data_IF_772926829981
#
_entry.id   IF_772926829981
#
_cell.length_a   1.000
_cell.length_b   1.000
_cell.length_c   1.000
_cell.angle_alpha   90.00
_cell.angle_beta   90.00
_cell.angle_gamma   90.00
#
_symmetry.space_group_name_H-M   'P 1'
#
loop_
_entity.id
_entity.type
_entity.pdbx_description
1 polymer ?
#
# COMPACT_ATOMS: atom_id res chain seq x y z
N UNK A 1 12.19 -0.96 -13.71
CA UNK A 1 11.42 -1.73 -12.43
C UNK A 1 11.78 -0.54 -11.10
N UNK A 2 10.96 -1.02 -10.46
CA UNK A 2 11.19 -0.51 -8.45
C UNK A 2 10.98 -1.65 -8.09
N UNK A 3 11.42 -1.53 -6.50
CA UNK A 3 11.23 -2.25 -5.09
C UNK A 3 10.75 -1.75 -4.13
N UNK A 4 10.82 -2.70 -3.58
CA UNK A 4 10.16 -1.88 -1.95
C UNK A 4 10.42 -3.49 -0.59
N UNK A 5 10.51 -2.56 0.40
CA UNK A 5 10.15 -4.16 1.35
C UNK A 5 9.23 -2.86 2.63
N UNK A 6 9.19 -4.12 3.79
CA UNK A 6 8.90 -3.42 4.95
C UNK A 6 10.41 -3.31 5.56
N UNK A 7 9.78 -2.49 6.77
CA UNK A 7 11.00 -2.01 7.84
C UNK A 7 12.62 -3.66 8.21
N UNK A 8 11.84 -4.42 8.45
CA UNK A 8 12.54 -5.59 8.84
C UNK A 8 13.01 -6.57 7.75
N UNK A 9 12.71 -6.32 6.35
CA UNK A 9 12.68 -6.90 5.02
C UNK A 9 12.33 -8.60 5.12
N UNK A 10 11.21 -8.50 6.06
CA UNK A 10 10.70 -10.11 5.83
C UNK A 10 9.34 -9.93 4.74
N UNK A 11 8.84 -9.00 3.96
CA UNK A 11 8.05 -8.98 2.70
C UNK A 11 9.35 -7.49 1.77
N UNK A 12 9.64 -8.18 0.93
CA UNK A 12 10.05 -7.57 -0.26
C UNK A 12 9.27 -7.44 -1.78
N UNK A 13 9.45 -6.33 -2.55
CA UNK A 13 8.71 -7.03 -3.66
C UNK A 13 9.28 -5.94 -5.06
N UNK A 14 9.05 -6.96 -6.14
CA UNK A 14 9.44 -5.96 -7.48
C UNK A 14 8.31 -5.81 -8.22
N UNK A 15 8.36 -4.42 -8.76
CA UNK A 15 7.24 -4.13 -9.64
C UNK A 15 7.89 -3.79 -11.32
N UNK A 16 7.41 -4.39 -12.56
CA UNK A 16 7.38 -4.65 -13.16
C UNK A 16 6.85 -2.92 -14.28
N UNK A 17 5.26 -2.75 -13.86
CA UNK A 17 4.87 -2.24 -14.62
C UNK A 17 4.72 -0.92 -14.44
N UNK A 18 3.67 -0.28 -14.89
CA UNK A 18 3.26 1.10 -14.29
C UNK A 18 2.57 1.69 -13.30
N UNK A 19 2.89 2.46 -12.56
CA UNK A 19 2.36 3.02 -11.42
C UNK A 19 1.74 4.35 -11.45
N UNK A 20 0.64 4.38 -10.67
CA UNK A 20 -0.40 5.66 -10.75
C UNK A 20 0.35 6.58 -9.73
N UNK A 21 -0.17 7.58 -9.96
CA UNK A 21 0.40 8.68 -9.20
C UNK A 21 -0.05 8.86 -7.81
N UNK A 22 0.33 8.82 -6.76
CA UNK A 22 -0.10 8.71 -4.73
C UNK A 22 -0.94 9.04 -4.73
N UNK A 23 -1.71 8.60 -4.20
CA UNK A 23 -3.34 9.11 -3.72
C UNK A 23 -3.32 9.36 -2.23
N UNK A 24 -2.99 10.32 -1.79
CA UNK A 24 -3.70 10.45 0.41
C UNK A 24 -4.98 9.95 0.16
N UNK A 25 -5.23 8.96 0.84
CA UNK A 25 -6.70 8.57 1.76
C UNK A 25 -6.48 8.92 2.90
N UNK A 26 -8.15 9.73 3.44
CA UNK A 26 -8.27 10.00 4.62
C UNK A 26 -9.17 9.19 5.15
N UNK A 27 -9.95 7.93 4.79
CA UNK A 27 -11.12 7.86 5.49
C UNK A 27 -10.28 7.16 6.91
N UNK A 28 -11.52 6.92 7.64
CA UNK A 28 -11.29 6.39 9.05
C UNK A 28 -10.08 5.23 9.03
N UNK A 29 -10.57 3.95 8.58
CA UNK A 29 -9.67 3.04 8.36
C UNK A 29 -8.30 3.23 7.57
N UNK A 30 -7.74 4.10 6.76
CA UNK A 30 -6.75 4.68 6.59
C UNK A 30 -5.87 5.59 7.77
N UNK A 31 -6.75 6.36 8.31
CA UNK A 31 -6.56 6.84 9.46
C UNK A 31 -5.86 6.38 10.61
N UNK A 32 -6.54 5.31 10.92
CA UNK A 32 -6.37 4.34 12.11
C UNK A 32 -5.49 3.34 12.22
N UNK A 33 -5.47 3.05 10.93
CA UNK A 33 -3.81 1.87 10.59
C UNK A 33 -3.07 3.07 10.39
N UNK A 34 -2.25 3.41 9.89
CA UNK A 34 -1.55 4.27 9.49
C UNK A 34 -0.87 5.28 11.28
N UNK A 35 -2.10 6.50 11.45
CA UNK A 35 -2.11 7.26 12.15
C UNK A 35 -1.87 8.47 12.01
N UNK A 36 -2.28 8.84 9.98
CA UNK A 36 -2.50 9.74 9.82
C UNK A 36 -3.55 9.83 8.52
N UNK A 37 -2.48 9.75 7.41
CA UNK A 37 -3.73 8.84 6.74
C UNK A 37 -2.17 8.14 5.51
N UNK A 38 -3.16 7.79 4.45
CA UNK A 38 -2.81 6.47 3.79
C UNK A 38 -2.23 7.31 2.42
N UNK A 39 -0.60 6.95 2.08
CA UNK A 39 -0.37 7.41 0.66
C UNK A 39 -0.13 6.52 0.12
N UNK A 40 -0.82 6.13 -1.03
CA UNK A 40 -0.32 5.03 -1.88
C UNK A 40 -0.35 5.07 -3.60
N UNK A 41 0.18 4.30 -4.23
CA UNK A 41 0.42 4.05 -5.69
C UNK A 41 -0.32 2.82 -5.73
N UNK A 42 -0.70 2.25 -7.11
CA UNK A 42 -1.38 1.13 -7.56
C UNK A 42 -0.76 1.00 -8.77
N UNK A 43 -0.84 -0.34 -8.72
CA UNK A 43 -0.03 -1.76 -10.01
C UNK A 43 -0.67 -2.57 -10.15
N UNK A 44 -1.02 -3.56 -11.29
CA UNK A 44 -1.40 -4.62 -11.52
C UNK A 44 -0.86 -5.57 -11.03
N UNK A 45 -1.50 -6.36 -10.17
CA UNK A 45 -1.28 -7.51 -9.35
C UNK A 45 -0.06 -8.08 -10.25
N UNK A 46 -0.74 -8.83 -11.37
CA UNK A 46 0.24 -9.63 -12.43
C UNK A 46 1.42 -9.01 -12.35
N UNK A 47 2.30 -7.18 -12.08
CA UNK A 47 3.11 -6.72 -12.55
C UNK A 47 3.62 -6.78 -11.25
N UNK A 48 3.22 -7.45 -10.18
CA UNK A 48 4.61 -7.79 -8.70
C UNK A 48 4.79 -8.52 -8.80
N UNK A 49 6.06 -8.83 -8.17
CA UNK A 49 6.80 -10.50 -7.64
C UNK A 49 7.12 -9.76 -6.34
N UNK A 50 6.81 -10.70 -5.71
CA UNK A 50 6.96 -11.01 -3.62
C UNK A 50 7.59 -12.17 -3.61
N UNK A 51 8.55 -11.55 -2.45
CA UNK A 51 8.94 -12.48 -1.29
C UNK A 51 7.89 -12.03 -0.13
N UNK A 52 7.46 -12.35 0.37
CA UNK A 52 5.84 -12.30 1.17
C UNK A 52 6.32 -13.41 2.33
N UNK A 53 7.27 -13.87 3.51
CA UNK A 53 7.47 -14.50 4.47
C UNK A 53 6.75 -14.10 5.47
N UNK A 54 6.69 -12.78 5.79
CA UNK A 54 6.04 -12.21 6.85
C UNK A 54 4.81 -11.40 6.75
N UNK A 55 4.59 -11.40 5.30
CA UNK A 55 3.26 -10.90 4.99
C UNK A 55 1.86 -11.39 5.32
N UNK A 56 1.27 -10.54 6.43
CA UNK A 56 -0.47 -10.98 7.25
C UNK A 56 -0.91 -10.24 6.63
N UNK A 57 -2.39 -10.83 5.89
CA UNK A 57 -3.72 -10.06 5.78
C UNK A 57 -4.80 -10.28 6.91
N UNK A 58 -5.38 -8.60 6.57
CA UNK A 58 -6.05 -7.90 7.80
C UNK A 58 -7.46 -7.81 6.59
N UNK A 59 -8.67 -8.46 6.80
CA UNK A 59 -10.10 -8.59 6.41
C UNK A 59 -10.44 -7.57 7.14
N UNK A 60 -10.56 -6.27 6.11
CA UNK A 60 -10.17 -4.65 6.79
C UNK A 60 -12.39 -4.47 6.59
N UNK A 61 -12.69 -4.96 5.32
CA UNK A 61 -14.29 -5.56 5.38
C UNK A 61 -14.49 -5.96 4.42
N UNK A 62 -15.58 -6.06 3.85
CA UNK A 62 -16.42 -7.27 3.46
C UNK A 62 -15.50 -7.29 1.93
N UNK A 63 -15.16 -6.76 1.38
CA UNK A 63 -14.62 -6.38 -0.18
C UNK A 63 -13.61 -5.89 -0.32
N UNK A 64 -12.56 -5.96 0.71
CA UNK A 64 -11.21 -5.49 0.84
C UNK A 64 -10.12 -6.20 1.71
N UNK A 65 -8.87 -6.06 1.69
CA UNK A 65 -8.04 -6.76 2.90
C UNK A 65 -6.83 -5.82 2.60
N UNK A 66 -5.56 -6.02 4.07
CA UNK A 66 -4.79 -5.02 4.10
C UNK A 66 -3.94 -5.88 4.59
N UNK A 67 -3.01 -5.68 3.84
CA UNK A 67 -1.61 -6.61 3.85
C UNK A 67 -0.75 -5.89 4.70
N UNK A 68 0.25 -6.22 5.44
CA UNK A 68 1.23 -5.86 6.21
C UNK A 68 2.21 -7.16 6.96
N UNK A 69 3.45 -6.58 7.51
CA UNK A 69 4.28 -7.34 8.14
C UNK A 69 3.84 -8.08 9.44
N UNK A 70 3.57 -8.82 9.58
CA UNK A 70 3.62 -9.64 10.84
C UNK A 70 4.15 -9.28 11.91
N UNK A 71 5.90 -9.28 11.43
CA UNK A 71 7.32 -9.20 12.33
C UNK A 71 7.29 -7.72 12.29
N UNK A 72 7.41 -6.46 11.94
CA UNK A 72 7.75 -5.03 12.14
C UNK A 72 6.57 -3.90 11.79
N UNK A 73 5.35 -4.93 12.01
CA UNK A 73 3.63 -4.00 11.01
C UNK A 73 3.91 -2.85 10.15
N UNK A 74 5.13 -2.74 9.47
CA UNK A 74 4.62 -1.95 8.42
C UNK A 74 3.84 -2.52 7.68
N UNK A 75 2.77 -1.24 7.06
CA UNK A 75 1.51 -1.09 6.23
C UNK A 75 2.23 -1.50 5.04
N UNK A 76 1.22 -2.30 4.08
CA UNK A 76 2.32 -2.55 2.47
C UNK A 76 1.25 -2.40 1.66
N UNK A 77 0.15 -3.04 1.82
CA UNK A 77 -0.74 -3.24 0.95
C UNK A 77 -1.98 -3.22 1.14
N UNK A 78 -3.01 -2.34 -0.09
CA UNK A 78 -4.77 -2.87 0.30
C UNK A 78 -5.00 -3.05 -1.47
N UNK A 79 -5.80 -4.03 -0.86
CA UNK A 79 -6.68 -4.51 -2.03
C UNK A 79 -8.06 -5.44 -2.21
N UNK A 80 -8.89 -4.93 -2.87
CA UNK A 80 -10.11 -5.43 -3.06
C UNK A 80 -10.57 -6.74 -3.60
N UNK A 81 -11.05 -7.61 -3.01
CA UNK A 81 -11.26 -8.86 -3.81
C UNK A 81 -11.68 -9.12 -4.82
N UNK A 82 -11.56 -9.78 -5.81
CA UNK A 82 -11.63 -9.73 -7.38
C UNK A 82 -11.24 -8.71 -8.42
N UNK A 83 -10.71 -7.52 -7.52
CA UNK A 83 -10.14 -6.97 -8.57
C UNK A 83 -8.32 -7.17 -8.90
N UNK A 84 -8.34 -6.65 -10.37
CA UNK A 84 -7.05 -7.35 -10.83
C UNK A 84 -5.93 -6.42 -10.58
N UNK A 85 -6.02 -5.08 -9.38
CA UNK A 85 -5.05 -3.95 -9.13
C UNK A 85 -4.78 -4.20 -7.46
N UNK A 86 -3.34 -3.88 -7.28
CA UNK A 86 -3.23 -4.05 -5.72
C UNK A 86 -2.64 -2.29 -5.51
N UNK A 87 -3.08 -1.94 -3.99
CA UNK A 87 -2.63 -0.28 -3.69
C UNK A 87 -1.01 -0.41 -3.16
N UNK A 88 -0.13 -0.13 -3.21
CA UNK A 88 0.76 0.06 -2.62
C UNK A 88 1.52 0.90 -1.68
N UNK A 89 1.67 1.33 -0.53
CA UNK A 89 2.11 2.06 0.58
C UNK A 89 3.27 3.12 0.30
N UNK A 90 3.02 3.99 -0.25
CA UNK A 90 3.92 4.58 -1.29
C UNK A 90 5.70 4.62 -0.53
N UNK A 91 5.44 4.89 0.74
CA UNK A 91 6.42 4.75 1.54
C UNK A 91 7.41 3.41 2.02
N UNK A 92 6.94 2.29 1.25
CA UNK A 92 7.40 1.19 1.24
C UNK A 92 8.47 1.01 0.42
N UNK A 93 8.10 2.00 -1.05
CA UNK A 93 9.03 1.79 -2.07
C UNK A 93 10.29 2.13 -1.74
N UNK A 94 11.33 1.77 -2.39
CA UNK A 94 12.92 2.31 -2.41
C UNK A 94 13.35 3.44 -2.98
N UNK A 95 14.16 4.19 -2.58
CA UNK A 95 15.52 5.02 -3.56
C UNK A 95 13.58 6.51 -3.67
N UNK A 96 14.44 7.30 -4.58
CA UNK A 96 13.18 8.31 -5.64
C UNK A 96 12.67 7.40 -6.68
N UNK A 97 10.94 7.78 -6.57
CA UNK A 97 10.25 6.70 -7.15
C UNK A 97 10.07 7.56 -8.32
N UNK A 98 9.76 8.95 -8.29
CA UNK A 98 9.27 9.89 -9.07
C UNK A 98 8.26 10.00 -9.02
N UNK A 99 6.99 9.46 -8.09
CA UNK A 99 5.96 9.85 -8.26
C UNK A 99 5.58 10.76 -7.45
N UNK A 100 4.59 11.62 -7.53
CA UNK A 100 3.96 12.67 -6.74
C UNK A 100 2.60 12.40 -6.10
N UNK A 101 2.46 13.31 -5.11
CA UNK A 101 0.66 12.92 -4.18
C UNK A 101 -0.04 13.78 -5.16
N UNK A 102 -0.92 13.35 -6.02
CA UNK A 102 -1.68 14.30 -7.01
C UNK A 102 -3.22 14.41 -6.47
N UNK A 103 -3.69 13.45 -5.69
CA UNK A 103 -5.34 13.51 -5.09
C UNK A 103 -5.40 13.46 -3.68
N UNK A 104 -6.33 14.07 -2.83
CA UNK A 104 -6.50 13.57 -1.96
C UNK A 104 -7.88 13.06 -1.63
N UNK A 105 -8.37 11.72 -1.23
CA UNK A 105 -9.74 11.45 -0.96
C UNK A 105 -10.26 10.98 0.15
N UNK A 106 -11.12 10.79 0.65
CA UNK A 106 -11.89 10.80 1.59
C UNK A 106 -12.00 11.72 2.56
N UNK A 107 -11.43 12.87 2.20
CA UNK A 107 -11.15 13.93 3.53
C UNK A 107 -12.13 14.45 4.72
N UNK A 108 -13.21 13.97 4.04
CA UNK A 108 -14.47 14.08 5.24
C UNK A 108 -14.07 13.69 6.71
N UNK A 109 -13.45 12.49 6.35
CA UNK A 109 -12.65 11.46 7.73
C UNK A 109 -11.20 11.95 8.19
N UNK A 110 -11.20 12.97 7.61
CA UNK A 110 -9.49 13.64 7.95
C UNK A 110 -9.08 13.69 9.12
N UNK A 111 -8.03 13.38 9.60
CA UNK A 111 -7.40 14.18 10.68
C UNK A 111 -7.04 15.39 10.51
N UNK A 112 -6.87 15.91 12.01
CA UNK A 112 -6.37 17.45 11.87
C UNK A 112 -4.82 17.42 12.22
#
# INVERSE_FOLDING_TARGET
MKTGSCLCGGVKYKLSGPLRPVIACHCTQCRKTSGHYVAATQCAAKDMDMEAETLTWFQSSQTAERGFCGRCGSNLFWRRFGNENVSIFAGTLDGETGLKMETQIHTDGKGD
#
